data_IF_112774210457
#
_entry.id   IF_112774210457
#
_cell.length_a   1.000
_cell.length_b   1.000
_cell.length_c   1.000
_cell.angle_alpha   90.00
_cell.angle_beta   90.00
_cell.angle_gamma   90.00
#
_symmetry.space_group_name_H-M   'P 1'
#
loop_
_entity.id
_entity.type
_entity.pdbx_description
1 polymer ?
#
# COMPACT_ATOMS: atom_id res chain seq x y z
N UNK A 1 18.50 3.45 1.24
CA UNK A 1 19.42 3.99 -0.06
C UNK A 1 18.88 3.87 -1.29
N UNK A 2 18.71 2.83 -1.94
CA UNK A 2 18.09 2.53 -3.01
C UNK A 2 16.95 3.70 -3.49
N UNK A 3 15.70 3.85 -2.51
CA UNK A 3 15.35 5.00 -2.56
C UNK A 3 15.51 6.00 -3.00
N UNK A 4 16.41 6.93 -2.35
CA UNK A 4 17.57 7.64 -2.56
C UNK A 4 17.97 8.14 -4.02
N UNK A 5 19.00 6.88 -3.84
CA UNK A 5 19.27 6.75 -5.36
C UNK A 5 18.50 6.96 -6.94
N UNK A 6 17.43 6.15 -6.36
CA UNK A 6 16.16 6.32 -7.34
C UNK A 6 15.48 8.03 -7.47
N UNK A 7 15.04 8.17 -6.33
CA UNK A 7 15.08 9.85 -6.54
C UNK A 7 16.26 10.58 -7.16
N UNK A 8 17.25 10.59 -6.73
CA UNK A 8 18.68 11.44 -7.50
C UNK A 8 18.71 10.77 -8.90
N UNK A 9 18.08 9.67 -9.23
CA UNK A 9 17.66 9.71 -11.17
C UNK A 9 16.61 9.83 -11.22
N UNK A 10 15.67 10.70 -10.64
CA UNK A 10 14.86 10.91 -10.65
C UNK A 10 14.40 11.96 -11.08
N UNK A 11 15.76 12.82 -9.94
CA UNK A 11 15.67 14.57 -10.03
C UNK A 11 15.76 15.47 -11.08
N UNK A 12 16.59 15.24 -12.24
CA UNK A 12 16.13 15.88 -13.45
C UNK A 12 14.82 15.84 -13.80
N UNK A 13 14.36 14.72 -13.82
CA UNK A 13 12.67 14.63 -14.63
C UNK A 13 11.74 15.39 -13.45
N UNK A 14 11.64 15.50 -12.19
CA UNK A 14 11.47 15.60 -10.87
C UNK A 14 11.52 17.64 -11.07
N UNK A 15 12.77 18.22 -11.51
CA UNK A 15 12.95 19.43 -11.53
C UNK A 15 12.22 19.74 -13.11
N UNK A 16 12.54 19.14 -14.09
CA UNK A 16 11.52 19.29 -15.05
C UNK A 16 10.38 19.44 -15.28
N UNK A 17 9.30 18.37 -14.07
CA UNK A 17 8.09 18.87 -13.54
C UNK A 17 8.15 19.94 -13.07
N UNK A 18 8.47 20.29 -12.26
CA UNK A 18 8.02 21.14 -11.19
C UNK A 18 8.11 22.72 -11.87
N UNK A 19 9.32 22.68 -12.84
CA UNK A 19 9.31 23.98 -13.76
C UNK A 19 8.17 24.62 -14.48
N UNK A 20 7.90 22.68 -15.21
CA UNK A 20 6.32 23.40 -16.04
C UNK A 20 5.36 23.81 -15.28
N UNK A 21 5.25 22.94 -14.46
CA UNK A 21 4.22 23.06 -13.36
C UNK A 21 3.64 24.56 -12.87
N UNK A 22 5.01 25.25 -12.54
CA UNK A 22 4.89 26.21 -11.88
C UNK A 22 4.62 27.66 -13.20
N UNK A 23 5.06 27.08 -13.95
CA UNK A 23 5.23 28.24 -15.22
C UNK A 23 3.22 27.71 -15.89
N UNK A 24 2.99 26.61 -15.51
CA UNK A 24 1.25 26.48 -16.13
C UNK A 24 0.38 27.32 -15.20
N UNK A 25 0.90 27.36 -13.74
CA UNK A 25 0.02 28.17 -12.49
C UNK A 25 0.63 29.53 -13.01
N UNK A 26 1.48 30.44 -13.30
CA UNK A 26 1.67 31.79 -13.76
C UNK A 26 1.29 31.63 -15.26
N UNK A 27 0.80 31.18 -16.19
CA UNK A 27 0.15 31.15 -17.42
C UNK A 27 -1.49 31.34 -17.38
N UNK A 28 -1.51 32.93 -17.19
CA UNK A 28 -2.93 33.83 -17.01
C UNK A 28 -3.82 33.18 -18.14
N UNK A 29 -5.14 32.75 -17.93
CA UNK A 29 -6.15 32.33 -19.53
C UNK A 29 -6.21 33.54 -20.17
N UNK A 30 -5.96 32.94 -21.80
CA UNK A 30 -6.57 33.53 -23.14
C UNK A 30 -7.59 33.12 -22.91
N UNK A 31 -8.88 34.37 -22.62
CA UNK A 31 -9.82 34.21 -22.58
C UNK A 31 -10.32 34.37 -24.19
N UNK A 32 -11.50 33.87 -24.74
CA UNK A 32 -12.20 34.22 -25.99
C UNK A 32 -12.12 33.49 -26.82
N UNK A 33 -12.30 31.74 -27.09
CA UNK A 33 -12.67 31.70 -28.10
C UNK A 33 -13.32 30.12 -27.46
N UNK A 34 -14.57 29.81 -27.69
CA UNK A 34 -15.51 28.09 -27.51
C UNK A 34 -14.64 27.26 -27.40
N UNK A 35 -14.56 26.78 -26.07
CA UNK A 35 -13.76 25.86 -25.73
C UNK A 35 -14.08 24.50 -26.48
N UNK A 36 -13.70 24.04 -27.62
CA UNK A 36 -13.51 22.32 -27.52
C UNK A 36 -13.96 21.75 -26.86
N UNK A 37 -15.64 21.15 -26.83
CA UNK A 37 -15.47 19.94 -25.94
C UNK A 37 -14.66 18.91 -24.84
N UNK A 38 -13.18 18.88 -26.16
CA UNK A 38 -12.31 17.88 -25.73
C UNK A 38 -11.37 19.05 -24.84
N UNK A 39 -11.49 20.60 -24.63
CA UNK A 39 -10.55 21.03 -23.99
C UNK A 39 -11.77 21.58 -23.07
N UNK A 40 -12.77 21.43 -22.52
CA UNK A 40 -13.28 21.72 -21.85
C UNK A 40 -12.71 20.96 -20.15
N UNK A 41 -11.94 21.40 -19.45
CA UNK A 41 -11.38 21.30 -18.19
C UNK A 41 -11.96 21.57 -17.28
N UNK A 42 -12.24 20.96 -15.64
CA UNK A 42 -12.38 21.79 -14.53
C UNK A 42 -12.09 23.25 -14.10
N UNK A 43 -12.72 24.02 -13.77
CA UNK A 43 -12.54 25.21 -13.64
C UNK A 43 -11.47 25.44 -12.62
N UNK A 44 -10.19 26.12 -12.57
CA UNK A 44 -9.16 26.24 -11.71
C UNK A 44 -9.60 26.86 -10.34
N UNK A 45 -10.65 27.74 -10.54
CA UNK A 45 -11.35 28.07 -9.10
C UNK A 45 -11.81 26.87 -8.41
N UNK A 46 -13.00 25.71 -9.12
CA UNK A 46 -13.44 24.97 -8.10
C UNK A 46 -12.23 24.17 -7.64
N UNK A 47 -11.14 24.05 -8.22
CA UNK A 47 -10.03 22.90 -7.67
C UNK A 47 -9.13 24.11 -7.04
N UNK A 48 -8.85 25.06 -6.87
CA UNK A 48 -8.64 26.08 -5.72
C UNK A 48 -9.03 25.92 -4.76
N UNK A 49 -10.49 26.34 -4.85
CA UNK A 49 -11.62 25.92 -3.88
C UNK A 49 -11.31 24.35 -2.99
N UNK A 50 -11.58 23.35 -3.55
CA UNK A 50 -11.33 21.71 -3.24
C UNK A 50 -10.21 21.57 -2.61
N UNK A 51 -9.55 22.53 -3.03
CA UNK A 51 -8.28 22.34 -2.04
C UNK A 51 -7.68 22.76 -0.79
N UNK A 52 -8.49 23.85 -0.75
CA UNK A 52 -8.62 24.72 0.51
C UNK A 52 -9.49 23.97 1.45
N UNK A 53 -10.72 23.39 1.10
CA UNK A 53 -11.51 22.17 1.71
C UNK A 53 -11.32 21.26 2.15
N UNK A 54 -10.41 20.45 1.20
CA UNK A 54 -9.43 19.26 1.51
C UNK A 54 -8.44 19.93 2.65
N UNK A 55 -8.03 20.75 2.52
CA UNK A 55 -6.92 21.24 3.95
C UNK A 55 -7.56 21.18 5.36
N UNK A 56 -8.60 21.90 5.12
CA UNK A 56 -9.51 22.26 6.58
C UNK A 56 -10.40 20.97 6.97
N UNK A 57 -10.49 20.12 5.82
CA UNK A 57 -10.71 18.88 6.49
C UNK A 57 -9.80 17.61 7.16
N UNK A 58 -8.50 17.76 6.54
CA UNK A 58 -7.62 16.83 7.09
C UNK A 58 -7.00 17.65 8.27
N UNK A 59 -7.14 18.73 8.36
CA UNK A 59 -6.50 19.76 9.39
C UNK A 59 -8.41 19.50 10.84
N UNK A 60 -9.53 19.18 10.60
CA UNK A 60 -10.18 18.95 11.55
C UNK A 60 -10.37 17.63 11.55
N UNK A 61 -9.72 16.90 10.88
CA UNK A 61 -9.67 15.45 11.08
C UNK A 61 -8.80 14.89 12.59
N UNK A 62 -9.50 14.39 14.01
CA UNK A 62 -8.66 14.75 15.07
C UNK A 62 -7.93 12.89 15.06
N UNK A 63 -8.28 12.08 14.18
CA UNK A 63 -7.66 10.91 14.44
C UNK A 63 -6.34 10.51 13.64
N UNK A 64 -5.86 12.27 12.80
CA UNK A 64 -4.74 12.50 12.20
C UNK A 64 -3.62 13.15 12.93
N UNK A 65 -4.12 13.74 13.93
CA UNK A 65 -3.32 14.56 14.73
C UNK A 65 -2.55 15.82 13.94
N UNK A 66 -3.16 15.98 12.94
CA UNK A 66 -2.81 17.15 11.61
C UNK A 66 -2.56 18.53 12.25
N UNK A 67 -1.61 19.34 12.16
CA UNK A 67 -1.35 20.56 12.54
C UNK A 67 -1.18 21.25 11.24
N UNK A 68 -0.95 22.74 11.20
CA UNK A 68 -0.91 23.56 9.89
C UNK A 68 0.15 22.81 9.16
N UNK A 69 1.22 22.55 9.90
CA UNK A 69 2.73 22.21 9.04
C UNK A 69 2.21 21.11 8.58
N UNK A 70 1.93 19.90 9.32
CA UNK A 70 1.44 18.72 8.41
C UNK A 70 1.05 18.72 7.11
N UNK A 71 -0.26 19.63 7.23
CA UNK A 71 -1.20 20.26 6.49
C UNK A 71 -0.25 21.30 5.10
N UNK A 72 0.45 21.79 5.33
CA UNK A 72 1.57 22.53 4.31
C UNK A 72 2.13 21.40 3.65
N UNK A 73 3.06 20.79 4.89
CA UNK A 73 3.36 19.47 3.73
C UNK A 73 3.03 18.37 2.61
N UNK A 74 1.59 18.48 3.33
CA UNK A 74 0.95 17.63 2.44
C UNK A 74 0.71 18.53 1.17
N UNK A 75 0.54 19.58 1.02
CA UNK A 75 0.06 20.33 -0.22
C UNK A 75 1.63 20.19 -0.90
N UNK A 76 2.68 20.71 -0.31
CA UNK A 76 3.96 20.86 -1.05
C UNK A 76 4.62 19.77 -1.51
N UNK A 77 4.52 18.51 -0.85
CA UNK A 77 5.09 17.73 -1.79
C UNK A 77 3.68 16.82 -2.38
N UNK A 78 2.55 17.27 -1.94
CA UNK A 78 1.43 16.63 -2.95
C UNK A 78 1.75 17.31 -4.43
N UNK A 79 1.70 18.61 -4.39
CA UNK A 79 1.89 18.87 -5.71
C UNK A 79 3.27 18.76 -6.62
N UNK A 80 4.34 18.72 -5.86
CA UNK A 80 5.75 18.06 -6.09
C UNK A 80 5.70 16.71 -6.81
N UNK A 81 5.21 15.97 -6.25
CA UNK A 81 4.92 14.18 -6.47
C UNK A 81 4.06 14.09 -7.36
N UNK A 82 2.61 14.94 -7.16
CA UNK A 82 1.82 14.67 -8.25
C UNK A 82 2.27 15.15 -10.28
N UNK A 83 2.68 16.47 -9.71
CA UNK A 83 3.41 17.15 -10.80
C UNK A 83 4.42 15.49 -11.66
N UNK A 84 5.50 15.28 -10.49
CA UNK A 84 6.83 13.83 -11.10
C UNK A 84 5.36 12.89 -11.88
N UNK A 85 4.80 12.35 -11.04
CA UNK A 85 3.93 11.58 -11.65
C UNK A 85 3.10 11.54 -12.36
N UNK A 86 2.43 12.43 -12.34
CA UNK A 86 2.08 13.05 -13.69
C UNK A 86 2.94 12.76 -15.17
N UNK A 87 3.85 13.04 -15.12
CA UNK A 87 5.34 13.05 -16.00
C UNK A 87 5.09 11.85 -16.55
N UNK A 88 5.69 10.75 -15.21
CA UNK A 88 6.30 9.95 -15.52
C UNK A 88 5.54 8.67 -16.22
N UNK A 89 4.14 9.31 -15.59
CA UNK A 89 2.63 8.55 -16.05
C UNK A 89 2.47 8.75 -17.47
N UNK A 90 2.91 9.88 -17.77
CA UNK A 90 2.49 10.33 -19.40
C UNK A 90 3.10 9.88 -20.62
N UNK A 91 5.10 9.80 -19.92
CA UNK A 91 5.52 9.49 -21.06
C UNK A 91 6.34 7.71 -20.80
N UNK A 92 5.85 7.14 -19.89
CA UNK A 92 6.03 5.72 -19.42
C UNK A 92 5.00 4.61 -18.55
N UNK A 93 4.13 5.44 -18.53
CA UNK A 93 2.50 4.43 -18.03
C UNK A 93 3.03 4.59 -16.90
N UNK A 94 1.71 4.06 -16.45
CA UNK A 94 1.57 3.71 -14.59
C UNK A 94 2.19 3.19 -13.96
N UNK A 95 3.00 1.65 -14.64
CA UNK A 95 2.98 0.60 -14.31
C UNK A 95 5.05 1.11 -14.06
N UNK A 96 5.32 1.62 -14.46
CA UNK A 96 6.16 1.91 -14.56
C UNK A 96 7.04 3.28 -13.49
N UNK A 97 5.45 3.69 -12.86
CA UNK A 97 5.48 5.37 -11.85
C UNK A 97 6.41 4.71 -10.37
N UNK A 98 7.70 5.60 -10.20
CA UNK A 98 8.09 5.25 -8.80
C UNK A 98 7.21 5.25 -7.43
N UNK A 99 5.94 5.41 -7.44
CA UNK A 99 5.30 5.99 -6.17
C UNK A 99 5.86 4.98 -5.02
N UNK A 100 6.44 3.89 -4.96
CA UNK A 100 6.69 3.80 -3.59
C UNK A 100 8.03 4.32 -3.36
N UNK A 101 8.85 4.89 -4.24
CA UNK A 101 9.88 5.59 -4.07
C UNK A 101 9.60 7.34 -3.63
N UNK A 102 8.26 7.64 -4.20
CA UNK A 102 8.24 8.89 -3.56
C UNK A 102 7.45 8.84 -2.33
N UNK A 103 6.72 7.76 -1.98
CA UNK A 103 6.35 7.64 -0.50
C UNK A 103 7.39 7.59 0.11
N UNK A 104 8.66 6.76 0.06
CA UNK A 104 9.63 6.76 0.76
C UNK A 104 10.34 7.83 1.13
N UNK A 105 10.65 8.97 0.20
CA UNK A 105 11.00 10.25 0.02
C UNK A 105 10.05 11.25 0.81
N UNK A 106 8.77 11.39 0.80
CA UNK A 106 7.98 12.26 1.42
C UNK A 106 8.47 11.97 2.98
N UNK A 107 7.78 10.41 3.24
CA UNK A 107 7.78 10.22 4.69
C UNK A 107 9.27 10.49 4.94
N UNK A 108 10.81 10.31 4.62
CA UNK A 108 12.01 10.84 5.08
C UNK A 108 12.29 12.04 5.26
N UNK A 109 11.44 13.22 4.30
CA UNK A 109 11.83 14.67 4.20
C UNK A 109 10.76 14.81 5.67
N UNK A 110 9.69 14.27 5.36
CA UNK A 110 8.51 14.72 6.43
C UNK A 110 9.21 14.81 7.98
N UNK A 111 9.60 13.50 8.24
CA UNK A 111 10.45 13.43 9.75
C UNK A 111 11.44 13.97 9.60
N UNK A 112 12.08 13.95 8.94
CA UNK A 112 13.65 15.25 8.69
C UNK A 112 13.23 16.74 9.54
N UNK A 113 12.17 16.63 8.56
CA UNK A 113 11.30 18.60 9.14
C UNK A 113 10.93 18.59 10.46
N UNK A 114 10.61 17.71 10.91
CA UNK A 114 9.81 17.37 11.84
C UNK A 114 10.89 17.13 12.78
N UNK A 115 11.75 16.42 12.59
CA UNK A 115 13.42 16.13 13.78
C UNK A 115 13.64 17.54 14.01
N UNK A 116 14.14 18.11 12.92
CA UNK A 116 14.44 19.61 12.82
C UNK A 116 14.49 21.34 13.80
N UNK A 117 12.61 20.96 13.81
CA UNK A 117 11.68 21.43 14.63
C UNK A 117 11.62 21.11 16.17
N UNK A 118 12.17 19.74 16.52
CA UNK A 118 12.36 19.52 17.49
C UNK A 118 10.89 18.18 17.98
N UNK A 119 10.46 18.10 17.04
CA UNK A 119 9.24 17.03 16.81
C UNK A 119 9.46 15.92 17.02
N UNK A 120 9.42 15.42 18.67
CA UNK A 120 9.78 13.77 18.65
C UNK A 120 9.05 13.20 19.21
N UNK A 121 9.09 11.85 18.39
CA UNK A 121 7.64 10.94 19.48
C UNK A 121 6.30 10.97 19.08
N UNK A 122 5.58 10.32 20.25
CA UNK A 122 4.18 10.30 20.07
C UNK A 122 2.95 10.43 19.24
N UNK A 123 2.10 11.18 19.12
CA UNK A 123 1.69 11.53 18.00
C UNK A 123 2.12 11.97 16.78
N UNK A 124 3.34 12.65 16.66
CA UNK A 124 3.90 13.31 15.49
C UNK A 124 4.68 11.84 14.70
N UNK A 125 4.55 10.41 15.32
CA UNK A 125 4.71 9.61 14.32
C UNK A 125 3.32 9.25 13.11
N UNK A 126 2.42 9.25 13.80
CA UNK A 126 1.10 9.37 13.18
C UNK A 126 0.88 10.38 12.05
N UNK A 127 0.82 11.36 12.56
CA UNK A 127 0.69 12.97 11.83
C UNK A 127 2.35 12.58 10.84
N UNK A 128 3.68 12.23 10.66
CA UNK A 128 4.01 12.02 9.69
C UNK A 128 3.77 11.01 8.60
N UNK A 129 3.21 9.91 9.63
CA UNK A 129 2.94 8.77 8.27
C UNK A 129 1.63 8.79 7.54
N UNK A 130 0.35 10.09 8.22
CA UNK A 130 -0.38 10.29 7.28
C UNK A 130 -0.21 11.16 6.27
N UNK A 131 0.81 12.06 6.77
CA UNK A 131 1.52 12.92 5.41
C UNK A 131 2.05 11.97 4.37
N UNK A 132 2.77 11.45 4.43
CA UNK A 132 3.82 10.45 3.91
C UNK A 132 2.15 9.72 2.55
N UNK A 133 1.47 8.95 3.65
CA UNK A 133 -0.06 8.26 2.89
C UNK A 133 -0.78 8.89 1.93
N UNK A 134 -1.42 9.99 2.27
CA UNK A 134 -1.90 11.07 1.92
C UNK A 134 -1.33 11.77 0.72
N UNK A 135 0.13 11.44 0.62
CA UNK A 135 0.89 12.53 -0.36
C UNK A 135 0.80 11.36 -1.78
N UNK A 136 1.33 9.41 -1.11
CA UNK A 136 1.03 8.47 -2.25
C UNK A 136 0.31 8.58 -2.44
N UNK A 137 -1.02 8.62 -1.75
CA UNK A 137 -2.39 8.03 -2.60
C UNK A 137 -2.51 9.67 -3.83
N UNK A 138 -2.61 10.77 -3.62
CA UNK A 138 -2.34 11.98 -4.44
C UNK A 138 -1.19 11.66 -5.64
N UNK A 139 0.33 11.58 -5.52
CA UNK A 139 0.60 11.03 -6.47
C UNK A 139 0.72 9.76 -7.37
N UNK A 140 -0.35 8.47 -6.59
CA UNK A 140 -0.87 7.10 -7.47
C UNK A 140 -1.85 8.92 -8.28
N UNK A 141 -2.95 8.90 -7.41
CA UNK A 141 -4.40 9.38 -8.26
C UNK A 141 -4.03 10.58 -9.21
N UNK A 142 -2.83 10.95 -9.17
CA UNK A 142 -2.41 12.22 -10.24
C UNK A 142 -2.09 11.95 -11.32
N UNK A 143 -1.06 10.13 -10.87
CA UNK A 143 -0.44 9.73 -12.12
C UNK A 143 -1.45 9.13 -12.96
N UNK A 144 -2.57 8.67 -11.92
CA UNK A 144 -4.11 7.65 -13.33
C UNK A 144 -4.37 8.48 -13.74
N UNK A 145 -4.78 9.70 -13.30
CA UNK A 145 -5.70 10.32 -13.79
C UNK A 145 -5.26 11.10 -14.97
N UNK A 146 -3.59 11.29 -15.23
CA UNK A 146 -3.17 12.01 -16.46
C UNK A 146 -2.98 10.64 -17.42
N UNK A 147 -3.19 9.87 -17.05
CA UNK A 147 -2.98 8.23 -17.86
C UNK A 147 -4.80 8.48 -18.78
N UNK A 148 -5.54 8.22 -17.98
CA UNK A 148 -6.97 8.50 -17.96
C UNK A 148 -7.46 9.63 -19.18
N UNK A 149 -7.00 10.78 -18.89
CA UNK A 149 -7.01 12.01 -19.70
C UNK A 149 -6.49 12.07 -21.11
N UNK A 150 -5.38 10.98 -21.31
CA UNK A 150 -4.75 10.94 -22.30
C UNK A 150 -5.12 9.88 -23.45
N UNK A 151 -5.91 8.64 -22.12
CA UNK A 151 -6.72 7.74 -23.57
C UNK A 151 -8.28 8.24 -23.70
N UNK A 152 -8.60 9.71 -22.47
CA UNK A 152 -9.62 10.33 -23.45
C UNK A 152 -9.86 11.14 -24.30
N UNK A 153 -8.24 11.78 -24.16
CA UNK A 153 -7.90 12.90 -25.06
C UNK A 153 -7.87 12.27 -26.62
N UNK A 154 -7.67 10.34 -26.44
CA UNK A 154 -7.30 9.86 -28.11
C UNK A 154 -8.64 9.23 -28.38
N UNK A 155 -9.61 9.18 -27.68
CA UNK A 155 -10.91 9.19 -27.81
C UNK A 155 -12.10 9.61 -28.29
N UNK A 156 -11.50 11.10 -28.27
CA UNK A 156 -12.63 12.30 -28.02
C UNK A 156 -13.38 12.49 -26.94
N UNK A 157 -12.91 12.18 -25.33
CA UNK A 157 -13.71 12.73 -24.35
C UNK A 157 -13.66 14.08 -23.69
N UNK A 158 -14.12 13.67 -22.67
CA UNK A 158 -14.37 14.87 -22.17
C UNK A 158 -13.71 15.48 -20.92
N UNK A 159 -13.00 16.42 -20.55
CA UNK A 159 -11.78 16.04 -19.82
C UNK A 159 -12.42 16.22 -18.17
N UNK A 160 -13.51 17.20 -18.09
CA UNK A 160 -14.12 17.49 -16.99
C UNK A 160 -14.81 16.63 -16.58
N UNK A 161 -15.82 15.54 -17.28
CA UNK A 161 -16.58 14.72 -16.86
C UNK A 161 -15.32 13.03 -16.24
N UNK A 162 -14.37 13.19 -17.05
CA UNK A 162 -13.61 12.20 -16.46
C UNK A 162 -12.72 12.18 -15.08
N UNK A 163 -12.27 13.74 -14.76
CA UNK A 163 -11.73 14.07 -13.82
C UNK A 163 -13.35 14.17 -12.61
N UNK A 164 -14.08 14.40 -12.78
CA UNK A 164 -15.53 14.00 -12.08
C UNK A 164 -15.81 12.58 -11.62
N UNK A 165 -15.69 12.10 -12.53
CA UNK A 165 -16.02 9.84 -12.67
C UNK A 165 -14.40 9.41 -11.96
N UNK A 166 -13.44 10.18 -11.77
CA UNK A 166 -11.96 9.70 -11.28
C UNK A 166 -12.58 10.13 -9.74
N UNK A 167 -12.87 11.20 -9.13
CA UNK A 167 -13.10 11.91 -8.11
C UNK A 167 -14.05 10.85 -7.15
N UNK A 168 -15.31 10.67 -8.34
CA UNK A 168 -16.51 9.61 -7.35
C UNK A 168 -16.03 8.70 -7.20
N UNK A 169 -15.17 7.91 -8.18
CA UNK A 169 -14.64 6.22 -8.07
C UNK A 169 -13.58 5.89 -7.20
N UNK A 170 -12.54 7.10 -6.64
CA UNK A 170 -11.93 7.34 -5.95
C UNK A 170 -12.32 7.26 -4.14
N UNK A 171 -13.57 8.01 -4.27
CA UNK A 171 -13.75 8.40 -2.92
C UNK A 171 -14.92 7.13 -2.85
N UNK A 172 -15.31 6.89 -3.60
CA UNK A 172 -16.20 5.20 -3.08
C UNK A 172 -15.35 3.81 -2.99
N UNK A 173 -14.08 4.04 -3.59
CA UNK A 173 -12.88 3.14 -3.35
C UNK A 173 -12.78 3.27 -2.23
N UNK A 174 -11.95 4.39 -1.42
CA UNK A 174 -11.63 4.87 -0.21
C UNK A 174 -13.17 4.52 1.08
N UNK A 175 -14.40 4.56 0.77
CA UNK A 175 -15.29 4.56 1.58
C UNK A 175 -15.63 3.07 1.91
N UNK A 176 -15.36 2.13 0.84
CA UNK A 176 -15.19 0.83 0.84
C UNK A 176 -14.02 -0.28 1.22
N UNK A 177 -13.33 0.45 1.13
CA UNK A 177 -11.83 -0.29 1.57
C UNK A 177 -11.69 0.06 2.88
N UNK A 178 -11.92 0.90 3.70
CA UNK A 178 -11.66 1.50 5.26
C UNK A 178 -12.59 0.40 5.93
N UNK A 179 -14.19 0.16 6.08
CA UNK A 179 -14.80 -0.85 6.42
C UNK A 179 -14.27 -2.09 6.16
N UNK A 180 -13.80 -2.77 5.07
CA UNK A 180 -13.24 -4.18 5.19
C UNK A 180 -12.07 -4.32 5.34
N UNK A 181 -11.13 -3.46 5.48
CA UNK A 181 -9.87 -3.78 6.17
C UNK A 181 -10.25 -3.27 7.97
N UNK A 182 -10.97 -2.87 8.39
CA UNK A 182 -11.36 -2.95 10.17
C UNK A 182 -11.87 -4.02 9.86
N UNK A 183 -13.16 -4.48 9.07
CA UNK A 183 -13.39 -5.85 9.60
C UNK A 183 -12.78 -7.56 9.39
N UNK A 184 -11.98 -7.18 8.87
CA UNK A 184 -10.67 -7.75 8.39
C UNK A 184 -9.68 -8.33 9.72
N UNK A 185 -9.68 -6.21 9.83
CA UNK A 185 -8.43 -6.84 11.32
C UNK A 185 -9.12 -7.39 12.81
N UNK A 186 -10.68 -6.58 12.75
CA UNK A 186 -11.33 -7.24 13.70
C UNK A 186 -11.45 -8.87 13.60
N UNK A 187 -12.02 -9.50 12.62
CA UNK A 187 -12.41 -10.80 12.25
C UNK A 187 -11.04 -11.70 12.95
N UNK A 188 -9.99 -11.19 12.61
CA UNK A 188 -8.27 -11.76 12.60
C UNK A 188 -8.17 -11.54 13.67
N UNK A 189 -8.53 -10.29 14.60
CA UNK A 189 -7.98 -10.24 16.14
C UNK A 189 -8.09 -11.32 17.10
N UNK A 190 -7.33 -11.67 17.87
CA UNK A 190 -7.07 -12.69 18.99
C UNK A 190 -6.91 -11.82 20.64
N UNK A 191 -7.45 -12.20 21.34
CA UNK A 191 -7.66 -11.87 23.04
C UNK A 191 -6.65 -12.81 23.20
N UNK A 192 -5.47 -12.28 23.89
CA UNK A 192 -4.43 -13.55 24.23
C UNK A 192 -4.72 -13.07 25.90
N UNK A 193 -4.67 -14.08 27.03
CA UNK A 193 -4.32 -13.59 28.16
C UNK A 193 -3.49 -13.70 28.43
N UNK A 194 -3.18 -12.25 29.42
CA UNK A 194 -2.11 -11.71 29.71
C UNK A 194 -0.96 -12.63 30.70
N UNK A 195 -1.47 -13.18 31.43
CA UNK A 195 -0.78 -14.50 32.10
C UNK A 195 -0.20 -14.98 31.28
N UNK A 196 0.21 -15.24 30.37
CA UNK A 196 0.80 -16.18 28.67
C UNK A 196 1.67 -15.29 28.56
N UNK A 197 1.51 -13.76 28.59
CA UNK A 197 2.48 -12.95 27.34
C UNK A 197 3.49 -12.09 28.14
N UNK A 198 2.60 -11.32 29.30
CA UNK A 198 2.98 -10.49 30.62
C UNK A 198 2.45 -10.53 31.82
N UNK A 199 2.94 -11.56 32.54
CA UNK A 199 2.70 -12.25 33.55
C UNK A 199 2.50 -10.47 34.92
N UNK A 200 1.72 -10.47 35.39
CA UNK A 200 1.68 -9.41 36.69
C UNK A 200 1.50 -7.68 35.76
N UNK A 201 1.35 -7.83 34.94
CA UNK A 201 1.64 -6.33 34.04
C UNK A 201 0.16 -5.59 35.07
N UNK A 202 0.70 -4.19 35.54
CA UNK A 202 -0.92 -3.28 35.68
C UNK A 202 -0.29 -2.39 35.48
N UNK A 203 -0.90 -0.89 35.06
CA UNK A 203 -0.89 0.39 35.22
C UNK A 203 -1.85 0.90 36.10
N UNK A 204 -2.01 2.99 36.09
CA UNK A 204 -2.67 3.14 36.53
C UNK A 204 -3.85 3.27 36.09
N UNK A 205 -5.29 2.85 36.39
CA UNK A 205 -6.90 3.00 36.05
C UNK A 205 -7.14 4.41 35.39
N UNK A 206 -6.83 5.38 36.55
CA UNK A 206 -6.64 6.98 36.68
C UNK A 206 -6.59 7.75 35.08
N UNK A 207 -5.82 7.16 34.51
CA UNK A 207 -5.14 7.88 33.37
C UNK A 207 -5.37 7.24 32.17
N UNK A 208 -6.76 6.04 32.22
CA UNK A 208 -7.54 5.36 31.08
C UNK A 208 -8.72 6.17 31.08
N UNK A 209 -8.79 6.47 29.78
CA UNK A 209 -10.36 7.00 29.37
C UNK A 209 -10.90 6.08 28.29
N UNK A 210 -10.71 5.12 27.45
CA UNK A 210 -10.96 4.08 26.13
C UNK A 210 -11.22 3.33 27.13
N UNK A 211 -12.88 2.72 27.30
CA UNK A 211 -13.13 1.54 27.18
C UNK A 211 -14.28 0.97 26.30
N UNK A 212 -13.01 -0.65 26.01
CA UNK A 212 -13.57 -1.50 24.69
C UNK A 212 -14.20 -2.59 25.92
N UNK A 213 -15.24 -3.79 24.82
CA UNK A 213 -15.17 -5.00 25.06
C UNK A 213 -14.64 -5.82 24.06
N UNK A 214 -14.35 -7.19 24.15
CA UNK A 214 -13.79 -8.09 23.69
C UNK A 214 -15.03 -8.28 22.13
N UNK A 215 -14.40 -8.18 20.75
CA UNK A 215 -14.85 -8.29 19.62
C UNK A 215 -14.81 -9.49 19.17
N UNK A 216 -15.60 -9.96 17.97
CA UNK A 216 -15.71 -11.29 17.37
C UNK A 216 -15.80 -12.55 18.47
N UNK A 217 -15.93 -13.69 17.84
CA UNK A 217 -16.26 -14.77 18.28
C UNK A 217 -15.75 -14.74 20.10
N UNK A 218 -14.55 -14.30 20.50
CA UNK A 218 -14.26 -14.39 21.90
C UNK A 218 -14.89 -13.63 22.76
N UNK A 219 -16.05 -12.54 22.19
CA UNK A 219 -17.09 -11.44 23.21
C UNK A 219 -18.02 -12.58 23.41
N UNK A 220 -18.36 -13.74 23.10
CA UNK A 220 -18.88 -14.64 23.79
C UNK A 220 -18.70 -15.38 25.14
N UNK A 221 -17.50 -15.62 25.71
CA UNK A 221 -16.82 -16.04 26.35
C UNK A 221 -16.84 -14.73 27.58
N UNK A 222 -16.70 -13.62 27.30
CA UNK A 222 -16.49 -12.43 27.59
C UNK A 222 -17.16 -11.52 27.63
N UNK A 223 -18.44 -10.96 28.51
CA UNK A 223 -18.86 -9.80 28.25
C UNK A 223 -18.59 -8.13 29.00
N UNK A 224 -17.72 -8.21 29.17
CA UNK A 224 -17.05 -7.16 30.45
C UNK A 224 -16.19 -6.37 29.87
N UNK A 225 -16.75 -4.94 30.51
CA UNK A 225 -16.02 -4.01 29.79
C UNK A 225 -14.41 -3.54 29.99
N UNK A 226 -13.44 -3.26 28.97
CA UNK A 226 -12.32 -3.14 30.28
C UNK A 226 -11.28 -1.65 29.38
N UNK A 227 -10.55 -1.39 30.39
CA UNK A 227 -10.31 0.25 29.99
C UNK A 227 -9.08 -0.31 29.30
N UNK A 228 -8.73 0.31 28.03
CA UNK A 228 -7.95 -0.29 27.06
C UNK A 228 -6.40 1.04 27.68
N UNK A 229 -5.38 0.32 27.68
CA UNK A 229 -4.54 0.59 27.50
C UNK A 229 -3.43 0.61 26.42
N UNK A 230 -2.67 1.89 25.84
CA UNK A 230 -1.67 1.52 24.37
C UNK A 230 -0.22 1.49 25.32
N UNK A 231 0.25 0.44 25.84
CA UNK A 231 1.44 0.07 26.20
C UNK A 231 2.44 0.68 24.94
N UNK A 232 3.69 1.37 25.38
CA UNK A 232 4.69 1.70 24.70
C UNK A 232 5.93 1.32 24.93
N UNK A 233 6.70 0.59 25.37
CA UNK A 233 7.77 0.02 25.51
C UNK A 233 7.67 -1.42 25.76
N UNK A 234 9.26 -2.03 25.79
CA UNK A 234 8.92 -3.51 26.12
C UNK A 234 9.40 -4.20 27.18
N UNK A 235 9.29 -2.57 28.49
CA UNK A 235 9.57 -3.42 29.62
C UNK A 235 8.13 -4.29 30.34
N UNK A 236 8.72 -5.51 31.10
CA UNK A 236 7.58 -6.39 31.48
C UNK A 236 6.65 -6.79 30.62
N UNK A 237 6.53 -6.89 29.01
CA UNK A 237 6.04 -7.72 27.87
C UNK A 237 6.19 -6.66 26.68
N UNK A 238 5.26 -7.60 25.24
CA UNK A 238 5.41 -6.56 24.35
C UNK A 238 4.68 -5.12 24.15
N UNK A 239 4.97 -4.27 23.32
CA UNK A 239 4.41 -3.13 23.23
C UNK A 239 3.03 -3.70 22.22
N UNK A 240 1.94 -2.97 22.74
CA UNK A 240 0.58 -3.13 21.86
C UNK A 240 -0.03 -2.29 22.81
N UNK A 241 -1.96 -3.37 22.40
CA UNK A 241 -2.99 -2.41 23.14
C UNK A 241 -3.63 -3.80 24.16
N UNK A 242 -3.76 -3.44 25.34
CA UNK A 242 -4.01 -4.73 26.35
C UNK A 242 -5.07 -3.72 27.05
N UNK A 243 -6.36 -4.74 27.83
CA UNK A 243 -7.38 -4.49 28.01
C UNK A 243 -7.38 -4.78 29.37
N UNK A 244 -7.28 -4.23 30.47
CA UNK A 244 -7.75 -3.71 31.79
C UNK A 244 -8.83 -3.31 32.53
N UNK A 245 -8.33 -4.10 33.59
CA UNK A 245 -9.47 -4.20 34.52
C UNK A 245 -9.99 -2.73 35.23
N UNK A 246 -10.68 -2.56 36.03
CA UNK A 246 -11.14 -1.22 36.96
C UNK A 246 -9.67 -0.87 38.14
N UNK A 247 -9.38 -2.26 37.95
CA UNK A 247 -8.08 -2.20 39.48
C UNK A 247 -6.96 -1.97 38.50
N UNK A 248 -6.82 -1.71 37.46
CA UNK A 248 -5.63 -1.29 37.01
C UNK A 248 -4.67 -2.70 36.40
N UNK A 249 -4.86 -3.84 36.48
CA UNK A 249 -4.58 -4.90 36.26
C UNK A 249 -4.51 -5.54 34.68
N UNK A 250 -3.90 -5.55 33.45
CA UNK A 250 -4.12 -5.98 32.80
C UNK A 250 -4.21 -7.58 32.68
N UNK A 251 -5.36 -7.54 31.77
CA UNK A 251 -6.08 -8.83 31.77
C UNK A 251 -6.24 -9.37 29.94
N UNK A 252 -6.36 -8.87 29.36
CA UNK A 252 -6.22 -9.20 27.93
C UNK A 252 -4.95 -8.76 26.67
N UNK A 253 -4.26 -9.36 26.25
CA UNK A 253 -3.50 -8.55 25.59
C UNK A 253 -4.34 -8.69 24.03
N UNK A 254 -4.58 -7.75 23.18
CA UNK A 254 -5.56 -7.43 22.18
C UNK A 254 -4.06 -8.05 20.97
N UNK A 255 -4.20 -9.20 20.29
CA UNK A 255 -3.28 -9.40 19.02
C UNK A 255 -3.85 -8.87 17.95
N UNK A 256 -3.76 -8.15 17.39
CA UNK A 256 -3.89 -7.40 16.02
C UNK A 256 -3.94 -8.52 14.75
N UNK A 257 -5.29 -8.54 14.12
CA UNK A 257 -5.65 -9.39 12.40
C UNK A 257 -4.52 -9.25 11.74
N UNK A 258 -4.19 -7.84 11.21
CA UNK A 258 -3.24 -7.66 10.99
C UNK A 258 -1.36 -6.67 11.43
N UNK A 259 -0.42 -8.02 11.05
CA UNK A 259 0.50 -7.92 11.54
C UNK A 259 0.94 -8.42 12.95
N UNK A 260 -0.39 -9.19 13.17
CA UNK A 260 -0.60 -9.98 14.77
C UNK A 260 0.39 -11.06 14.62
N UNK A 261 1.04 -11.96 15.72
CA UNK A 261 2.12 -12.28 15.66
C UNK A 261 0.99 -14.16 16.73
N UNK A 262 0.21 -13.72 17.06
CA UNK A 262 -0.81 -15.19 17.98
C UNK A 262 -1.81 -15.49 16.83
N UNK A 263 -1.67 -16.55 16.15
CA UNK A 263 -2.54 -17.40 15.15
C UNK A 263 -3.77 -18.39 15.93
N UNK A 264 -3.59 -18.66 17.15
CA UNK A 264 -4.10 -19.42 18.36
C UNK A 264 -4.84 -18.69 18.93
N UNK A 265 -6.42 -18.62 19.09
CA UNK A 265 -7.41 -18.12 19.96
C UNK A 265 -7.56 -19.23 21.59
N UNK A 266 -7.56 -18.90 22.64
CA UNK A 266 -7.78 -19.36 23.80
C UNK A 266 -8.88 -21.05 23.81
N UNK A 267 -9.87 -20.35 22.88
CA UNK A 267 -10.40 -21.89 22.55
C UNK A 267 -9.94 -22.87 21.68
N UNK A 268 -8.76 -22.95 21.18
CA UNK A 268 -7.89 -23.62 20.18
C UNK A 268 -8.04 -23.56 19.05
N UNK A 269 -8.85 -22.71 18.24
CA UNK A 269 -8.88 -22.14 16.91
C UNK A 269 -7.80 -21.56 16.40
N UNK A 270 -7.10 -22.31 14.50
CA UNK A 270 -6.21 -21.49 14.66
C UNK A 270 -6.81 -20.48 13.38
N UNK A 271 -5.93 -19.47 13.54
CA UNK A 271 -7.03 -18.20 12.60
C UNK A 271 -5.72 -17.23 11.58
N UNK A 272 -6.15 -17.25 10.27
CA UNK A 272 -4.99 -16.59 9.46
C UNK A 272 -4.84 -15.34 9.79
N UNK A 273 -3.04 -15.13 9.74
CA UNK A 273 -3.23 -13.45 10.24
C UNK A 273 -2.47 -12.56 8.72
N UNK A 274 -2.66 -11.40 8.79
CA UNK A 274 -2.82 -10.64 7.51
C UNK A 274 -0.88 -9.94 7.56
N UNK A 275 -0.38 -10.30 6.81
CA UNK A 275 1.04 -9.61 6.93
C UNK A 275 0.65 -8.09 6.19
N UNK A 276 1.54 -7.19 6.50
CA UNK A 276 1.36 -5.95 6.03
C UNK A 276 2.94 -5.27 6.15
N UNK A 277 3.66 -6.25 5.58
CA UNK A 277 5.57 -5.89 5.73
C UNK A 277 5.15 -3.97 5.32
N UNK A 278 4.59 -3.86 4.53
CA UNK A 278 5.34 -2.54 3.83
C UNK A 278 4.98 -1.50 4.82
N UNK A 279 3.83 -1.78 5.18
CA UNK A 279 3.13 -0.83 6.81
C UNK A 279 4.46 -1.05 7.90
N UNK A 280 4.64 -1.90 8.06
CA UNK A 280 5.62 -2.82 8.90
C UNK A 280 7.11 -1.59 8.92
N UNK A 281 8.04 -1.81 7.23
CA UNK A 281 8.89 -0.98 7.45
C UNK A 281 8.96 0.28 7.31
N UNK A 282 7.70 1.23 6.76
CA UNK A 282 7.63 2.42 6.85
C UNK A 282 7.25 2.63 8.50
N UNK A 283 6.83 2.27 9.56
CA UNK A 283 6.78 2.41 10.52
C UNK A 283 8.32 2.40 11.35
N UNK A 284 8.98 1.53 11.37
CA UNK A 284 10.44 1.19 11.87
C UNK A 284 11.23 2.35 11.12
N UNK A 285 11.03 3.36 10.26
CA UNK A 285 11.82 4.10 9.51
C UNK A 285 11.33 5.47 10.05
N UNK A 286 10.11 5.67 10.22
CA UNK A 286 9.59 6.28 11.19
C UNK A 286 9.32 6.86 12.66
N UNK A 287 10.04 5.82 12.91
CA UNK A 287 9.90 5.28 14.41
C UNK A 287 11.26 5.74 14.81
N UNK A 288 12.62 5.08 13.91
CA UNK A 288 13.98 5.24 13.73
C UNK A 288 14.53 6.67 13.74
N UNK A 289 13.85 7.32 12.76
CA UNK A 289 14.34 9.16 12.57
C UNK A 289 14.24 9.65 13.74
N UNK A 290 12.48 9.28 14.32
CA UNK A 290 12.12 10.35 15.25
C UNK A 290 12.58 10.01 16.57
N UNK A 291 13.22 9.02 16.93
CA UNK A 291 13.51 8.82 18.19
C UNK A 291 14.53 9.09 18.02
N UNK A 292 15.80 9.00 17.49
CA UNK A 292 17.39 9.37 16.60
C UNK A 292 18.27 8.16 17.27
N UNK A 293 16.99 6.97 16.94
CA UNK A 293 17.87 5.48 17.40
C UNK A 293 18.01 4.70 16.43
N UNK A 294 18.30 6.01 14.86
CA UNK A 294 18.59 4.61 13.94
C UNK A 294 19.92 3.97 13.98
N UNK A 295 20.37 2.88 13.78
CA UNK A 295 21.35 2.21 14.03
C UNK A 295 22.24 2.30 12.57
N UNK A 296 22.78 3.28 12.27
CA UNK A 296 23.71 4.18 11.42
C UNK A 296 24.25 3.50 10.91
N UNK A 297 25.07 2.36 11.67
CA UNK A 297 25.71 1.10 11.14
C UNK A 297 25.49 0.69 9.80
N UNK A 298 23.93 -0.38 10.47
CA UNK A 298 23.15 -0.51 9.34
C UNK A 298 22.60 0.03 8.08
N UNK A 299 22.43 1.22 8.04
CA UNK A 299 22.16 2.18 6.96
C UNK A 299 23.00 2.59 6.56
N UNK A 300 24.21 2.77 6.98
CA UNK A 300 25.76 2.82 6.30
C UNK A 300 25.73 1.15 5.13
N UNK A 301 26.17 0.43 5.66
CA UNK A 301 26.06 -1.23 5.26
C UNK A 301 25.23 -1.22 3.87
N UNK A 302 23.59 -0.92 4.46
CA UNK A 302 22.50 -0.96 3.34
C UNK A 302 23.05 0.23 2.06
N UNK A 303 23.93 1.65 2.67
CA UNK A 303 23.96 2.47 1.23
C UNK A 303 25.33 1.46 0.01
N UNK A 304 26.25 0.91 1.18
CA UNK A 304 27.48 0.43 0.45
C UNK A 304 26.90 -0.61 -0.51
N UNK A 305 25.76 -1.33 0.15
CA UNK A 305 25.16 -2.64 -0.92
C UNK A 305 24.41 -1.77 -2.30
N UNK A 306 23.56 -0.96 -1.66
CA UNK A 306 23.26 -0.21 -2.52
C UNK A 306 24.12 0.84 -3.94
N UNK A 307 25.48 1.34 -3.41
CA UNK A 307 26.30 1.84 -4.17
C UNK A 307 26.89 0.77 -5.13
N UNK A 308 27.34 -0.54 -4.65
CA UNK A 308 28.06 -1.39 -5.29
C UNK A 308 26.95 -2.23 -5.82
N UNK A 309 25.68 -2.25 -5.75
CA UNK A 309 24.31 -2.68 -6.84
C UNK A 309 24.57 -1.85 -8.03
N UNK A 310 24.39 -0.70 -7.61
CA UNK A 310 24.14 0.28 -8.91
C UNK A 310 25.05 0.47 -9.70
N UNK A 311 26.34 -0.23 -9.13
CA UNK A 311 27.55 0.26 -10.20
C UNK A 311 27.48 -0.81 -10.79
N UNK A 312 27.31 -2.26 -10.18
CA UNK A 312 27.15 -3.44 -11.28
C UNK A 312 25.81 -3.30 -12.09
N UNK A 313 25.10 -2.15 -12.44
CA UNK A 313 23.97 -2.08 -13.04
C UNK A 313 22.53 -2.95 -12.67
N UNK A 314 22.83 -3.05 -11.59
CA UNK A 314 21.80 -3.98 -10.85
C UNK A 314 21.10 -2.86 -10.27
N UNK A 315 19.74 -3.11 -10.61
CA UNK A 315 18.63 -2.14 -9.89
C UNK A 315 18.47 -1.94 -8.25
N UNK A 316 19.14 -1.17 -7.50
CA UNK A 316 19.34 -1.40 -5.73
C UNK A 316 17.64 -1.35 -5.34
N UNK A 317 16.79 -0.90 -5.66
CA UNK A 317 15.31 -0.97 -5.48
C UNK A 317 14.70 -2.30 -5.44
N UNK A 318 14.87 -3.02 -6.79
CA UNK A 318 14.43 -4.18 -6.77
C UNK A 318 15.20 -4.93 -5.95
N UNK A 319 16.63 -5.70 -5.49
CA UNK A 319 17.03 -6.33 -5.03
C UNK A 319 16.36 -5.58 -3.35
N UNK A 320 16.65 -4.47 -2.81
CA UNK A 320 15.86 -3.82 -1.63
C UNK A 320 14.68 -4.93 -1.38
N UNK A 321 13.59 -4.70 -2.24
CA UNK A 321 12.39 -5.24 -2.01
C UNK A 321 12.16 -6.54 -2.01
N UNK A 322 12.98 -7.40 -2.84
CA UNK A 322 12.99 -8.79 -2.57
C UNK A 322 13.86 -9.53 -1.49
N UNK A 323 14.91 -8.66 -1.10
CA UNK A 323 15.25 -8.86 0.17
C UNK A 323 14.94 -9.02 1.66
N UNK A 324 13.24 -8.11 1.34
CA UNK A 324 12.56 -7.40 2.68
C UNK A 324 11.24 -8.64 2.53
N UNK A 325 11.22 -8.59 1.29
CA UNK A 325 9.51 -10.03 1.40
C UNK A 325 10.05 -10.98 1.68
N UNK A 326 8.73 -11.84 2.42
CA UNK A 326 8.98 -13.16 2.34
C UNK A 326 9.31 -14.00 1.21
N UNK A 327 9.39 -15.22 1.30
CA UNK A 327 9.93 -15.98 0.52
C UNK A 327 8.78 -16.31 -0.37
N UNK A 328 7.68 -16.79 0.24
CA UNK A 328 6.49 -17.16 -0.30
C UNK A 328 6.32 -15.95 -0.67
N UNK A 329 5.98 -14.26 -0.57
CA UNK A 329 5.64 -13.74 -1.72
C UNK A 329 6.41 -13.84 -3.02
N UNK A 330 7.87 -13.59 -2.49
CA UNK A 330 8.64 -13.43 -3.75
C UNK A 330 8.52 -14.60 -4.76
N UNK A 331 8.30 -15.82 -3.83
CA UNK A 331 8.22 -16.64 -5.05
C UNK A 331 7.89 -16.79 -6.17
N UNK A 332 6.35 -16.04 -6.28
CA UNK A 332 5.45 -16.18 -7.22
C UNK A 332 5.98 -14.49 -7.99
N UNK A 333 6.44 -13.58 -7.27
CA UNK A 333 7.11 -12.24 -8.49
C UNK A 333 8.51 -13.02 -8.94
N UNK A 334 9.43 -13.82 -8.45
CA UNK A 334 9.95 -14.58 -9.11
C UNK A 334 9.71 -15.38 -10.54
N UNK A 335 8.98 -16.15 -10.52
CA UNK A 335 8.30 -16.99 -11.79
C UNK A 335 7.72 -16.17 -12.27
N UNK A 336 7.10 -15.26 -11.88
CA UNK A 336 6.61 -14.14 -12.99
C UNK A 336 7.62 -13.31 -14.03
N UNK A 337 8.52 -12.67 -13.29
CA UNK A 337 9.77 -12.66 -13.71
C UNK A 337 10.44 -13.53 -14.85
N UNK A 338 10.63 -14.47 -14.57
CA UNK A 338 11.10 -15.53 -15.25
C UNK A 338 10.20 -16.26 -16.31
N UNK A 339 8.88 -15.81 -16.35
CA UNK A 339 7.81 -15.78 -17.16
C UNK A 339 7.96 -14.74 -18.31
N UNK A 340 7.84 -13.53 -18.07
CA UNK A 340 8.34 -12.40 -18.80
C UNK A 340 9.09 -12.74 -19.52
N UNK A 341 10.49 -13.56 -19.17
CA UNK A 341 12.11 -13.18 -18.97
C UNK A 341 11.85 -14.16 -20.68
N UNK A 342 11.28 -15.55 -20.01
CA UNK A 342 11.02 -16.30 -21.37
C UNK A 342 10.03 -15.81 -22.62
N UNK A 343 8.90 -15.14 -22.00
CA UNK A 343 8.31 -14.30 -23.02
C UNK A 343 9.14 -13.37 -24.00
N UNK A 344 9.75 -12.30 -23.62
CA UNK A 344 10.55 -10.92 -23.96
C UNK A 344 11.31 -11.87 -24.66
N UNK A 345 12.32 -13.19 -24.57
CA UNK A 345 13.20 -14.21 -24.96
C UNK A 345 12.35 -14.57 -26.38
N UNK A 346 11.26 -14.96 -26.20
CA UNK A 346 10.55 -15.50 -27.17
C UNK A 346 10.24 -14.95 -28.37
N UNK A 347 9.38 -13.16 -27.74
CA UNK A 347 9.23 -12.28 -28.80
C UNK A 347 10.14 -11.60 -29.54
N UNK A 348 11.60 -11.40 -28.49
CA UNK A 348 12.46 -11.14 -29.32
C UNK A 348 12.95 -11.84 -30.76
N UNK A 349 12.88 -13.04 -30.42
CA UNK A 349 13.46 -14.09 -32.03
C UNK A 349 11.88 -13.68 -33.39
N UNK A 350 11.24 -13.75 -32.60
CA UNK A 350 10.00 -13.22 -33.48
C UNK A 350 9.92 -12.16 -34.23
N UNK A 351 10.18 -10.75 -33.48
CA UNK A 351 10.40 -9.54 -33.71
C UNK A 351 11.68 -9.20 -34.37
N UNK A 352 13.19 -9.68 -34.33
CA UNK A 352 14.28 -9.70 -34.85
C UNK A 352 14.08 -9.02 -36.49
N UNK A 353 13.36 -9.52 -37.09
CA UNK A 353 13.29 -8.32 -38.37
C UNK A 353 12.70 -7.37 -39.22
N UNK A 354 12.27 -6.99 -37.72
CA UNK A 354 11.53 -5.91 -37.65
C UNK A 354 12.18 -4.41 -37.09
N UNK A 355 13.59 -4.49 -37.02
CA UNK A 355 14.51 -3.65 -36.88
C UNK A 355 14.05 -2.82 -35.66
N UNK A 356 13.36 -3.29 -34.29
CA UNK A 356 13.33 -1.81 -33.14
C UNK A 356 14.53 -1.45 -32.46
N UNK A 357 14.22 -0.33 -31.72
CA UNK A 357 15.04 -0.69 -30.39
C UNK A 357 14.99 -1.24 -29.53
N UNK A 358 15.45 -1.20 -28.70
CA UNK A 358 15.14 -1.70 -27.11
C UNK A 358 13.95 -1.33 -26.87
N UNK A 359 13.85 0.09 -26.48
CA UNK A 359 13.03 1.13 -25.82
C UNK A 359 11.41 0.84 -26.41
N UNK A 360 11.59 0.09 -27.77
CA UNK A 360 10.42 0.14 -28.48
C UNK A 360 9.95 -1.22 -28.30
N UNK A 361 10.67 -2.24 -28.23
CA UNK A 361 10.34 -3.75 -28.09
C UNK A 361 9.97 -4.10 -26.43
N UNK A 362 10.84 -2.66 -25.34
CA UNK A 362 9.75 -3.33 -24.40
C UNK A 362 8.34 -2.53 -24.17
N UNK A 363 8.08 -1.29 -24.97
CA UNK A 363 6.73 -1.02 -25.03
C UNK A 363 6.09 -1.86 -25.62
N UNK A 364 6.35 -2.73 -26.81
CA UNK A 364 5.82 -3.21 -27.36
C UNK A 364 5.44 -4.73 -26.87
N UNK A 365 6.02 -5.27 -25.65
CA UNK A 365 6.25 -6.36 -24.63
C UNK A 365 4.95 -5.68 -23.32
N UNK A 366 4.89 -3.99 -23.39
CA UNK A 366 4.10 -3.91 -22.16
C UNK A 366 2.23 -3.62 -22.47
N UNK A 367 2.34 -3.84 -23.85
CA UNK A 367 1.38 -3.74 -24.59
C UNK A 367 0.55 -5.51 -24.64
N UNK A 368 1.55 -6.35 -24.43
CA UNK A 368 0.95 -7.85 -24.66
C UNK A 368 -0.05 -7.87 -24.32
N UNK A 369 -0.79 -9.01 -24.52
CA UNK A 369 -1.70 -9.72 -23.43
C UNK A 369 -1.24 -10.29 -22.43
N UNK A 370 -0.50 -10.80 -22.01
CA UNK A 370 -0.21 -11.86 -21.07
C UNK A 370 0.09 -10.17 -19.85
N UNK A 371 0.55 -9.01 -20.38
CA UNK A 371 0.07 -8.39 -19.52
C UNK A 371 -1.30 -7.73 -18.59
N UNK A 372 -1.97 -7.77 -20.19
CA UNK A 372 -3.54 -7.34 -19.35
C UNK A 372 -3.95 -8.72 -18.74
N UNK A 373 -3.69 -9.97 -18.98
CA UNK A 373 -4.25 -10.76 -18.41
C UNK A 373 -3.63 -11.37 -17.09
N UNK A 374 -2.41 -10.73 -16.67
CA UNK A 374 -1.22 -10.68 -15.26
C UNK A 374 -2.25 -9.68 -14.56
N UNK A 375 -2.89 -8.52 -15.08
CA UNK A 375 -3.58 -7.51 -14.55
C UNK A 375 -4.38 -7.75 -14.15
N UNK A 376 -5.29 -8.17 -15.05
CA UNK A 376 -6.52 -8.98 -14.44
C UNK A 376 -6.89 -9.96 -13.00
N UNK A 377 -5.08 -11.00 -13.30
CA UNK A 377 -5.70 -11.93 -12.02
C UNK A 377 -5.61 -10.98 -11.17
N UNK A 378 -4.31 -9.85 -11.14
CA UNK A 378 -4.34 -8.71 -9.68
C UNK A 378 -5.74 -8.88 -9.10
N UNK A 379 -6.33 -8.18 -9.98
CA UNK A 379 -8.22 -7.39 -9.63
C UNK A 379 -8.63 -8.63 -9.67
N UNK A 380 -8.74 -9.75 -10.21
CA UNK A 380 -9.53 -11.03 -9.50
C UNK A 380 -9.42 -11.47 -8.87
N UNK A 381 -7.98 -11.56 -8.00
CA UNK A 381 -8.01 -12.18 -6.81
C UNK A 381 -7.76 -11.31 -5.82
N UNK A 382 -7.65 -9.97 -5.76
CA UNK A 382 -8.23 -9.41 -5.01
C UNK A 382 -10.19 -9.11 -4.86
N UNK A 383 -10.56 -8.96 -6.00
CA UNK A 383 -12.03 -9.03 -5.30
C UNK A 383 -12.49 -10.65 -5.06
N UNK A 384 -12.02 -12.03 -5.32
CA UNK A 384 -11.80 -13.01 -4.66
C UNK A 384 -12.15 -13.12 -3.19
N UNK A 385 -10.64 -12.87 -2.49
CA UNK A 385 -9.96 -12.60 -1.54
C UNK A 385 -11.14 -11.55 -0.50
N UNK A 386 -11.72 -10.22 -1.46
CA UNK A 386 -12.68 -9.54 -0.31
C UNK A 386 -14.43 -10.60 -0.57
N UNK A 387 -14.69 -10.87 -1.18
CA UNK A 387 -15.79 -12.25 -0.99
C UNK A 387 -15.75 -13.46 -0.40
N UNK A 388 -14.85 -13.99 -0.33
CA UNK A 388 -14.22 -14.89 0.63
C UNK A 388 -14.34 -14.35 2.11
N UNK A 389 -13.83 -12.93 2.33
CA UNK A 389 -13.19 -12.57 3.81
C UNK A 389 -14.85 -12.36 4.70
N UNK A 390 -15.36 -11.56 3.15
CA UNK A 390 -17.23 -11.40 4.01
C UNK A 390 -17.67 -12.16 3.82
N UNK A 391 -17.63 -13.20 3.43
CA UNK A 391 -18.09 -14.82 3.50
C UNK A 391 -17.93 -15.52 4.50
N UNK A 392 -16.70 -15.23 5.18
CA UNK A 392 -16.07 -15.90 6.50
C UNK A 392 -16.81 -14.83 7.43
N UNK A 393 -16.93 -13.92 7.50
CA UNK A 393 -17.23 -12.81 8.61
C UNK A 393 -18.33 -12.85 8.92
N UNK A 394 -19.34 -12.89 7.38
CA UNK A 394 -21.04 -12.09 8.00
C UNK A 394 -22.12 -13.68 7.62
N UNK A 395 -21.13 -15.08 6.94
CA UNK A 395 -22.31 -16.59 7.40
C UNK A 395 -21.54 -17.40 8.09
N UNK A 396 -20.86 -17.32 9.28
CA UNK A 396 -20.02 -18.03 10.05
C UNK A 396 -20.50 -19.33 10.00
N UNK A 397 -21.91 -19.85 9.96
CA UNK A 397 -22.08 -21.10 9.72
C UNK A 397 -22.16 -21.53 8.66
N UNK A 398 -22.53 -21.11 7.10
CA UNK A 398 -21.88 -21.45 6.27
C UNK A 398 -20.34 -21.49 5.78
N UNK A 399 -19.82 -20.64 6.60
CA UNK A 399 -18.12 -20.69 6.10
C UNK A 399 -17.48 -22.24 7.06
N UNK A 400 -18.36 -22.71 8.42
CA UNK A 400 -18.13 -23.75 8.81
C UNK A 400 -18.54 -25.16 8.31
N UNK A 401 -19.40 -24.89 7.47
CA UNK A 401 -20.07 -25.86 6.74
C UNK A 401 -18.89 -25.89 5.52
N UNK A 402 -18.88 -24.92 4.66
CA UNK A 402 -17.76 -25.19 3.57
C UNK A 402 -16.50 -25.69 4.35
N UNK A 403 -16.07 -24.74 5.04
CA UNK A 403 -15.10 -25.53 5.47
C UNK A 403 -14.50 -26.95 5.90
N UNK A 404 -15.72 -27.62 6.36
CA UNK A 404 -15.58 -28.77 6.57
C UNK A 404 -16.32 -29.73 5.48
N UNK A 405 -16.64 -29.57 4.61
CA UNK A 405 -17.04 -30.00 3.41
C UNK A 405 -15.61 -30.09 2.55
N UNK A 406 -14.48 -28.60 2.56
CA UNK A 406 -13.90 -29.15 2.00
C UNK A 406 -12.69 -29.90 2.61
N UNK A 407 -12.48 -29.87 3.74
CA UNK A 407 -11.37 -30.29 4.56
C UNK A 407 -11.70 -31.95 4.44
N UNK A 408 -12.93 -32.45 4.42
CA UNK A 408 -13.49 -33.69 3.51
C UNK A 408 -13.26 -34.47 2.21
N UNK A 409 -13.20 -33.65 1.20
CA UNK A 409 -13.80 -33.51 -0.23
C UNK A 409 -12.55 -32.69 -0.76
N UNK A 410 -12.10 -32.10 -0.68
CA UNK A 410 -11.12 -31.33 -1.22
C UNK A 410 -10.02 -31.32 -0.84
N UNK A 411 -8.90 -32.42 -2.12
CA UNK A 411 -7.31 -32.80 -1.42
C UNK A 411 -6.36 -31.28 -1.80
N UNK A 412 -7.09 -30.19 -2.40
CA UNK A 412 -6.25 -29.26 -2.18
C UNK A 412 -6.13 -28.53 -0.94
N UNK A 413 -7.32 -28.80 -0.31
CA UNK A 413 -8.11 -27.54 0.77
C UNK A 413 -7.23 -27.74 2.00
N UNK A 414 -7.02 -29.33 2.31
CA UNK A 414 -6.24 -29.65 3.89
C UNK A 414 -5.95 -31.40 3.55
N UNK A 415 -5.04 -31.69 4.18
CA UNK A 415 -3.86 -33.26 3.63
C UNK A 415 -2.70 -33.20 3.59
N UNK A 416 -1.66 -33.47 3.59
CA UNK A 416 -0.44 -33.93 3.80
C UNK A 416 0.51 -33.48 2.40
N UNK A 417 -0.45 -33.52 2.05
CA UNK A 417 -0.43 -33.30 0.12
C UNK A 417 -0.74 -32.04 -0.71
N UNK A 418 -1.09 -31.61 0.35
CA UNK A 418 -2.34 -30.47 0.01
C UNK A 418 -1.90 -29.30 -0.47
N UNK A 419 0.01 -28.98 -0.05
CA UNK A 419 0.79 -27.64 -0.79
C UNK A 419 1.21 -28.20 -1.82
N UNK A 420 1.67 -29.34 -1.91
CA UNK A 420 1.99 -29.97 -3.27
C UNK A 420 0.95 -30.32 -4.50
N UNK A 421 0.19 -30.02 -4.34
CA UNK A 421 -1.15 -30.10 -4.94
C UNK A 421 -1.50 -28.76 -5.40
N UNK A 422 -1.37 -27.55 -4.29
CA UNK A 422 -1.57 -25.89 -5.00
C UNK A 422 -0.60 -25.84 -6.11
N UNK A 423 0.39 -26.23 -6.20
CA UNK A 423 1.51 -26.12 -7.03
C UNK A 423 1.00 -26.38 -8.68
N UNK A 424 -0.09 -27.19 -8.62
CA UNK A 424 -0.85 -27.27 -10.18
C UNK A 424 -1.40 -26.53 -10.21
N UNK A 425 -2.58 -25.33 -9.73
CA UNK A 425 -3.17 -24.65 -10.19
C UNK A 425 -2.09 -23.29 -10.50
N UNK A 426 -1.13 -23.34 -9.76
CA UNK A 426 -0.18 -22.33 -9.81
C UNK A 426 0.44 -22.27 -11.24
N UNK A 427 0.97 -23.45 -11.42
CA UNK A 427 1.78 -23.93 -12.52
C UNK A 427 0.80 -23.73 -14.39
N UNK A 428 -0.13 -24.00 -13.57
CA UNK A 428 -1.38 -24.10 -14.99
C UNK A 428 -1.33 -23.13 -15.59
N UNK A 429 -1.70 -22.01 -14.32
CA UNK A 429 -1.79 -20.14 -14.17
C UNK A 429 -0.70 -19.83 -15.11
N UNK A 430 0.89 -20.39 -14.30
CA UNK A 430 1.78 -19.98 -15.27
C UNK A 430 2.33 -20.39 -16.57
N UNK A 431 1.65 -21.59 -17.24
CA UNK A 431 2.04 -21.90 -18.15
C UNK A 431 0.74 -21.46 -19.22
N UNK A 432 -0.64 -21.00 -18.70
CA UNK A 432 -1.28 -19.75 -19.24
C UNK A 432 -0.92 -18.38 -19.76
N UNK A 433 -0.03 -17.90 -19.06
CA UNK A 433 0.23 -16.45 -18.93
C UNK A 433 1.52 -16.76 -20.09
N UNK A 434 2.28 -17.71 -19.75
CA UNK A 434 3.56 -18.02 -21.01
C UNK A 434 2.97 -17.94 -22.55
N UNK A 435 1.88 -18.68 -22.47
CA UNK A 435 1.10 -19.04 -23.86
C UNK A 435 0.52 -17.62 -24.30
N UNK A 436 -0.05 -17.14 -23.31
CA UNK A 436 -1.05 -15.59 -24.54
C UNK A 436 0.20 -14.96 -23.75
N UNK A 437 0.83 -14.49 -23.35
CA UNK A 437 2.32 -13.85 -23.75
C UNK A 437 3.05 -14.04 -24.73
N UNK A 438 3.29 -15.56 -25.41
CA UNK A 438 3.75 -15.69 -26.60
C UNK A 438 2.30 -15.52 -27.89
N UNK A 439 1.40 -14.91 -27.59
CA UNK A 439 0.03 -14.77 -28.32
C UNK A 439 0.05 -16.47 -29.41
N UNK A 440 0.16 -16.96 -28.15
CA UNK A 440 -0.44 -18.59 -28.97
C UNK A 440 -1.82 -18.85 -28.27
N UNK A 441 -2.07 -18.14 -27.64
CA UNK A 441 -3.49 -18.29 -27.15
C UNK A 441 -4.08 -16.87 -26.79
N UNK A 442 -5.13 -16.71 -26.97
CA UNK A 442 -6.08 -15.32 -26.95
C UNK A 442 -5.68 -14.27 -27.66
N UNK A 443 -5.15 -14.54 -29.26
CA UNK A 443 -4.09 -13.88 -30.01
C UNK A 443 -5.57 -12.99 -31.05
#
# INVERSE_FOLDING_TARGET
AGGIISLGRSLPLIWGGIREGLRDVGGGAKAGKSTLRTEDDLSMRFVFAGIVVLILAIMLARPLHMNLLGALLIVLFGFLFVTVSSRLTGEIGSSSNPISGMTVATLLLTCMIFLLIGWTGGSHYVTALSVGAIVCIAASNGGTTSQDLKTGFLVGATPRLQQIAILVGALASALMLGPILLKLNDGATVYVPVAEVAPGLATDAGNLAGRERLQGPQARSDGREYLVWQKRGTEGGPEGKYLVDDAGTAVWFVDPGINGAYSTRPDGTTIRKFDAPKATLMSYIIRGILDRRLPMGLILFGVMIAVVLEMSAIPSLAFAVGVYLPLSSSSPIFIGGMIRWLVDRARRRKLRDAGLTEAQLVAESDKSAGVLMASGYIAGGAIAGILIAFMAGSLGGVDETFTRWAAVHNPFFAGPFADLLAIVPFAVLSGLLYLVGRERLLA
#
